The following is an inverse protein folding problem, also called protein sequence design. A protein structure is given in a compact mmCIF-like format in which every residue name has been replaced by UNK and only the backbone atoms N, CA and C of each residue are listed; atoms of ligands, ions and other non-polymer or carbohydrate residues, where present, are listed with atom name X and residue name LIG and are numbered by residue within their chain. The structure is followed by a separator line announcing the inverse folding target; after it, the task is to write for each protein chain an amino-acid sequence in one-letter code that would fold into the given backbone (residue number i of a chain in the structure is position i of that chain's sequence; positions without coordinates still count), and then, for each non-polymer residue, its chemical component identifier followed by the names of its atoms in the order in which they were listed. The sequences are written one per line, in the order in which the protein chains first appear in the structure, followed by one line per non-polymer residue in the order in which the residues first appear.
data_IF_173088034044
#
_entry.id   IF_173088034044
#
_cell.length_a   1.000
_cell.length_b   1.000
_cell.length_c   1.000
_cell.angle_alpha   90.00
_cell.angle_beta   90.00
_cell.angle_gamma   90.00
#
_symmetry.space_group_name_H-M   'P 1'
#
loop_
_entity.id
_entity.type
_entity.pdbx_description
1 polymer ?
#
# COMPACT_ATOMS: atom_id res chain seq x y z
N UNK A 1 -43.16 -12.79 -4.62
CA UNK A 1 -41.75 -13.03 -4.49
C UNK A 1 -40.72 -13.44 -5.42
N UNK A 2 -40.19 -12.57 -5.86
CA UNK A 2 -38.87 -12.59 -6.86
C UNK A 2 -38.21 -12.25 -5.85
N UNK A 3 -36.97 -12.80 -5.25
CA UNK A 3 -35.66 -12.06 -4.78
C UNK A 3 -35.03 -12.07 -6.00
N UNK A 4 -34.27 -10.68 -5.55
CA UNK A 4 -33.16 -10.55 -6.69
C UNK A 4 -32.17 -11.84 -7.03
N UNK A 5 -32.14 -12.06 -8.39
CA UNK A 5 -31.35 -13.16 -9.08
C UNK A 5 -29.95 -12.78 -9.20
N UNK A 6 -29.28 -11.98 -7.32
CA UNK A 6 -28.00 -11.64 -8.04
C UNK A 6 -28.13 -10.02 -8.17
N UNK A 7 -27.26 -9.15 -8.07
CA UNK A 7 -26.26 -9.07 -7.06
C UNK A 7 -26.54 -7.82 -5.89
N UNK A 8 -26.09 -8.23 -4.87
CA UNK A 8 -25.94 -7.29 -3.79
C UNK A 8 -24.60 -7.25 -3.02
N UNK A 9 -23.85 -5.98 -3.02
CA UNK A 9 -22.00 -6.17 -2.93
C UNK A 9 -22.37 -5.58 -1.59
N UNK A 10 -21.57 -5.96 -0.24
CA UNK A 10 -21.57 -5.05 0.63
C UNK A 10 -19.84 -4.43 0.84
N UNK A 11 -19.81 -3.63 1.44
CA UNK A 11 -18.56 -2.48 1.49
C UNK A 11 -18.22 -2.52 2.88
N UNK A 12 -16.70 -2.63 2.81
CA UNK A 12 -16.10 -2.14 3.92
C UNK A 12 -16.30 -0.96 4.68
N UNK A 13 -17.11 0.21 5.95
CA UNK A 13 -16.52 1.03 6.32
C UNK A 13 -15.11 1.52 6.26
N UNK A 14 -14.05 1.34 5.76
CA UNK A 14 -12.53 1.06 5.65
C UNK A 14 -12.46 2.20 4.43
N UNK A 15 -13.23 1.90 3.18
CA UNK A 15 -12.90 2.48 2.04
C UNK A 15 -13.29 4.29 2.05
N UNK A 16 -12.91 4.99 2.05
CA UNK A 16 -12.74 6.34 1.86
C UNK A 16 -12.72 6.22 0.26
N UNK A 17 -13.86 7.02 0.45
CA UNK A 17 -14.78 7.73 -1.45
C UNK A 17 -13.60 8.52 -2.44
N UNK A 18 -12.67 9.67 -1.22
CA UNK A 18 -11.77 10.02 -2.03
C UNK A 18 -10.54 9.81 -1.99
N UNK A 19 -10.11 8.12 -1.99
CA UNK A 19 -8.93 7.37 -2.16
C UNK A 19 -9.38 6.29 -3.44
N UNK A 20 -10.35 6.32 -4.41
CA UNK A 20 -11.40 5.41 -5.01
C UNK A 20 -10.41 5.98 -6.28
N UNK A 21 -9.28 5.11 -6.91
CA UNK A 21 -8.99 5.45 -7.98
C UNK A 21 -9.62 5.06 -8.88
N UNK A 22 -9.94 3.63 -8.98
CA UNK A 22 -10.33 2.92 -10.47
C UNK A 22 -11.71 1.93 -9.47
N UNK A 23 -12.95 1.77 -9.98
CA UNK A 23 -13.71 0.71 -9.42
C UNK A 23 -14.25 0.04 -11.02
N UNK A 24 -14.08 -1.21 -11.01
CA UNK A 24 -14.73 -2.32 -12.18
C UNK A 24 -15.57 -3.21 -11.49
N UNK A 25 -17.13 -3.37 -12.26
CA UNK A 25 -17.85 -4.33 -11.69
C UNK A 25 -17.34 -5.44 -13.39
N UNK A 26 -16.91 -6.73 -12.81
CA UNK A 26 -16.46 -8.14 -13.28
C UNK A 26 -17.75 -8.94 -13.97
N UNK A 27 -17.79 -9.18 -15.42
CA UNK A 27 -18.89 -9.86 -15.61
C UNK A 27 -18.48 -11.08 -16.38
N UNK A 28 -18.27 -12.21 -16.09
CA UNK A 28 -17.95 -13.48 -17.15
C UNK A 28 -19.57 -13.74 -17.70
N UNK A 29 -19.41 -13.82 -19.21
CA UNK A 29 -20.28 -14.20 -20.17
C UNK A 29 -19.65 -15.88 -21.11
N UNK A 30 -20.49 -16.83 -20.40
CA UNK A 30 -20.70 -17.90 -21.08
C UNK A 30 -20.44 -18.16 -22.34
N UNK A 31 -20.00 -19.09 -23.64
CA UNK A 31 -19.59 -19.44 -24.85
C UNK A 31 -20.89 -19.40 -24.98
N UNK A 32 -20.85 -18.34 -26.91
CA UNK A 32 -22.23 -18.46 -27.46
C UNK A 32 -21.81 -20.23 -28.77
N UNK A 33 -23.21 -20.70 -28.93
CA UNK A 33 -22.70 -21.84 -30.04
C UNK A 33 -22.45 -21.41 -30.95
N UNK A 34 -22.94 -20.01 -31.85
CA UNK A 34 -22.68 -19.10 -32.46
C UNK A 34 -21.75 -18.05 -32.64
N UNK A 35 -21.40 -17.35 -33.54
CA UNK A 35 -20.92 -15.97 -33.35
C UNK A 35 -22.08 -15.02 -33.62
N UNK A 36 -22.05 -14.24 -32.15
CA UNK A 36 -23.18 -13.57 -31.73
C UNK A 36 -23.09 -12.20 -31.38
N UNK A 37 -24.02 -11.37 -31.39
CA UNK A 37 -23.74 -9.92 -30.85
C UNK A 37 -24.58 -10.13 -29.21
N UNK A 38 -24.22 -9.70 -27.95
CA UNK A 38 -24.31 -10.16 -27.19
C UNK A 38 -24.62 -8.07 -26.60
N UNK A 39 -25.66 -7.96 -26.49
CA UNK A 39 -26.33 -7.11 -25.49
C UNK A 39 -26.12 -7.26 -24.08
N UNK A 40 -25.35 -6.26 -23.07
CA UNK A 40 -24.87 -6.81 -22.01
C UNK A 40 -25.40 -5.32 -21.55
N UNK A 41 -26.70 -5.34 -20.50
CA UNK A 41 -26.54 -4.24 -19.69
C UNK A 41 -26.62 -4.39 -18.18
N UNK A 42 -26.48 -3.03 -17.67
CA UNK A 42 -25.98 -2.89 -16.54
C UNK A 42 -27.16 -2.29 -15.06
N UNK A 43 -28.02 -2.34 -14.63
CA UNK A 43 -29.09 -1.88 -14.13
C UNK A 43 -28.87 -1.38 -12.55
N UNK A 44 -29.34 -0.41 -11.80
CA UNK A 44 -29.02 -0.47 -10.39
C UNK A 44 -30.78 -0.75 -10.31
N UNK A 45 -30.70 -1.50 -8.94
CA UNK A 45 -31.92 -1.95 -8.30
C UNK A 45 -33.02 -0.54 -7.85
N UNK A 46 -34.15 -0.53 -7.74
CA UNK A 46 -34.58 0.62 -7.18
C UNK A 46 -35.87 0.03 -6.37
N UNK A 47 -35.99 0.43 -5.04
CA UNK A 47 -37.76 0.36 -4.07
C UNK A 47 -38.56 0.56 -5.00
N UNK A 48 -39.81 -0.63 -5.29
CA UNK A 48 -40.62 -0.78 -5.58
C UNK A 48 -41.59 0.00 -5.56
N UNK A 49 -41.66 0.93 -4.68
CA UNK A 49 -42.63 2.25 -4.29
C UNK A 49 -42.98 3.30 -5.84
N UNK A 50 -42.49 3.04 -6.54
CA UNK A 50 -42.20 3.84 -7.80
C UNK A 50 -42.12 3.17 -8.78
N UNK A 51 -42.49 2.58 -9.14
CA UNK A 51 -43.42 1.83 -10.25
C UNK A 51 -42.13 0.39 -11.25
N UNK A 52 -41.05 0.24 -10.22
CA UNK A 52 -40.47 -0.75 -10.82
C UNK A 52 -38.92 0.22 -11.87
N UNK A 53 -38.20 1.28 -11.13
CA UNK A 53 -37.70 1.83 -12.39
C UNK A 53 -36.19 1.42 -12.23
N UNK A 54 -35.74 0.73 -13.44
CA UNK A 54 -34.54 0.72 -13.47
C UNK A 54 -33.20 1.68 -13.55
N UNK A 55 -32.50 2.18 -13.29
CA UNK A 55 -31.57 2.91 -13.84
C UNK A 55 -30.53 2.13 -14.17
N UNK A 56 -30.19 2.60 -15.76
CA UNK A 56 -28.98 2.53 -16.54
C UNK A 56 -28.04 2.65 -16.18
N UNK A 57 -27.11 1.51 -15.50
CA UNK A 57 -25.47 2.23 -15.28
C UNK A 57 -24.75 2.31 -16.78
N UNK A 58 -24.57 1.45 -17.59
CA UNK A 58 -24.17 1.45 -18.78
C UNK A 58 -24.93 0.24 -19.76
N UNK A 59 -24.73 0.16 -21.01
CA UNK A 59 -24.92 -0.53 -21.96
C UNK A 59 -23.69 -1.02 -23.03
N UNK A 60 -23.44 -2.09 -23.05
CA UNK A 60 -22.38 -2.39 -24.36
C UNK A 60 -22.74 -3.49 -24.97
N UNK A 61 -22.11 -2.93 -26.62
CA UNK A 61 -22.94 -4.11 -27.18
C UNK A 61 -21.32 -4.96 -27.80
N UNK A 62 -21.25 -6.43 -27.44
CA UNK A 62 -20.37 -7.37 -27.31
C UNK A 62 -20.21 -8.18 -28.76
N UNK A 63 -19.63 -8.38 -29.64
CA UNK A 63 -19.41 -9.42 -30.49
C UNK A 63 -18.45 -10.67 -29.89
N UNK A 64 -19.27 -11.91 -29.98
CA UNK A 64 -19.12 -12.76 -29.21
C UNK A 64 -18.49 -13.92 -30.46
N UNK A 65 -17.35 -14.59 -30.06
CA UNK A 65 -17.31 -15.68 -30.82
C UNK A 65 -17.93 -17.14 -30.44
N UNK A 66 -17.79 -18.39 -31.44
CA UNK A 66 -18.34 -19.33 -31.12
C UNK A 66 -16.97 -20.06 -30.19
N UNK A 67 -17.70 -20.80 -28.86
CA UNK A 67 -16.99 -21.81 -28.17
C UNK A 67 -15.94 -20.65 -26.81
N UNK A 68 -15.97 -19.20 -27.72
CA UNK A 68 -15.20 -18.60 -26.44
C UNK A 68 -15.85 -17.89 -25.01
N UNK A 69 -15.57 -17.89 -23.80
CA UNK A 69 -16.13 -17.23 -22.68
C UNK A 69 -15.29 -15.98 -22.57
N UNK A 70 -15.85 -15.14 -21.99
CA UNK A 70 -15.29 -13.72 -22.03
C UNK A 70 -15.26 -13.10 -20.67
N UNK A 71 -14.63 -12.58 -19.86
CA UNK A 71 -14.55 -11.30 -18.90
C UNK A 71 -15.03 -10.18 -19.36
N UNK A 72 -15.74 -9.30 -19.07
CA UNK A 72 -16.19 -8.01 -19.33
C UNK A 72 -16.37 -7.03 -17.94
N UNK A 73 -15.45 -5.96 -18.21
CA UNK A 73 -15.55 -4.97 -17.41
C UNK A 73 -15.94 -3.51 -17.23
N UNK A 74 -16.89 -3.28 -16.40
CA UNK A 74 -17.80 -1.77 -16.29
C UNK A 74 -17.32 -1.07 -15.00
N UNK A 75 -16.82 0.34 -15.90
CA UNK A 75 -16.67 1.35 -15.08
C UNK A 75 -18.39 1.59 -14.31
N UNK A 76 -18.01 1.40 -12.38
CA UNK A 76 -19.06 1.44 -11.67
C UNK A 76 -18.59 2.61 -10.44
N UNK A 77 -17.36 3.30 -11.23
CA UNK A 77 -16.69 4.28 -9.64
C UNK A 77 -17.40 5.34 -9.13
N UNK A 78 -18.55 5.78 -10.20
CA UNK A 78 -19.78 6.87 -9.90
C UNK A 78 -20.57 5.97 -8.85
N UNK A 79 -21.12 4.77 -9.32
CA UNK A 79 -22.04 4.06 -7.99
C UNK A 79 -22.00 3.95 -6.90
N UNK A 80 -20.30 3.38 -7.28
CA UNK A 80 -19.85 3.06 -5.79
C UNK A 80 -19.69 4.37 -4.67
N UNK A 81 -19.19 5.19 -5.79
CA UNK A 81 -18.95 6.27 -4.59
C UNK A 81 -20.15 6.83 -3.91
N UNK A 82 -21.33 6.65 -4.95
CA UNK A 82 -23.06 7.27 -3.97
C UNK A 82 -22.86 6.08 -3.24
N UNK A 83 -22.47 5.02 -3.23
CA UNK A 83 -23.52 3.77 -2.40
C UNK A 83 -22.62 3.80 -1.19
N UNK A 84 -21.24 4.17 -1.28
CA UNK A 84 -20.43 4.32 0.19
C UNK A 84 -20.44 5.65 0.83
N UNK A 85 -21.21 6.52 0.14
CA UNK A 85 -21.69 7.82 1.05
C UNK A 85 -23.22 8.01 1.49
N UNK A 86 -24.07 6.89 0.65
CA UNK A 86 -25.72 6.74 1.00
C UNK A 86 -25.59 5.18 0.57
N UNK A 87 -25.49 4.49 1.78
CA UNK A 87 -25.12 2.84 2.67
C UNK A 87 -27.08 2.33 1.72
N UNK A 88 -27.68 3.06 2.36
CA UNK A 88 -29.51 3.14 2.60
C UNK A 88 -29.90 2.79 0.75
N UNK A 89 -28.68 3.42 0.04
CA UNK A 89 -29.47 3.36 -1.81
C UNK A 89 -28.88 1.93 -1.80
N UNK A 90 -28.41 1.36 -1.56
CA UNK A 90 -27.94 0.19 -2.05
C UNK A 90 -28.86 -0.85 -2.46
N UNK A 91 -29.44 -1.18 -3.45
CA UNK A 91 -30.05 -2.52 -3.87
C UNK A 91 -29.95 -3.01 -4.62
N UNK A 92 -28.54 -3.39 -4.75
CA UNK A 92 -28.43 -4.37 -5.96
C UNK A 92 -27.76 -3.79 -7.29
N UNK A 93 -27.19 -4.49 -7.81
CA UNK A 93 -26.85 -4.21 -9.60
C UNK A 93 -27.72 -5.37 -10.01
N UNK A 94 -28.25 -5.05 -11.18
CA UNK A 94 -28.69 -5.95 -12.26
C UNK A 94 -28.23 -6.21 -13.37
N UNK A 95 -27.88 -7.35 -13.68
CA UNK A 95 -26.77 -7.56 -15.65
C UNK A 95 -27.73 -8.75 -16.04
N UNK A 96 -27.88 -8.34 -17.08
CA UNK A 96 -28.59 -8.85 -17.98
C UNK A 96 -27.33 -9.19 -18.94
N UNK A 97 -27.53 -9.58 -19.94
CA UNK A 97 -26.31 -9.89 -21.44
C UNK A 97 -27.26 -10.83 -22.40
N UNK A 98 -27.88 -10.43 -22.80
CA UNK A 98 -28.54 -11.26 -24.09
C UNK A 98 -28.07 -11.17 -24.96
N UNK A 99 -28.04 -12.86 -25.65
CA UNK A 99 -27.97 -12.65 -27.11
C UNK A 99 -28.83 -12.41 -28.12
N UNK A 100 -28.59 -12.32 -29.74
CA UNK A 100 -29.49 -12.23 -30.43
C UNK A 100 -30.86 -13.46 -30.48
N UNK A 101 -30.88 -14.29 -29.99
CA UNK A 101 -31.85 -15.78 -29.71
C UNK A 101 -32.43 -15.22 -28.32
N UNK A 102 -31.78 -14.32 -27.79
CA UNK A 102 -32.32 -13.85 -26.52
C UNK A 102 -32.16 -14.97 -24.98
N UNK A 103 -30.86 -15.46 -25.38
CA UNK A 103 -30.40 -16.56 -24.55
C UNK A 103 -29.68 -15.58 -22.93
N UNK A 104 -29.66 -15.40 -22.07
CA UNK A 104 -28.14 -14.67 -21.09
C UNK A 104 -27.37 -15.65 -20.81
N UNK A 105 -26.01 -14.72 -21.63
CA UNK A 105 -25.02 -15.25 -21.12
C UNK A 105 -24.36 -14.78 -19.52
N UNK A 106 -24.92 -13.86 -19.23
CA UNK A 106 -24.14 -13.32 -17.76
C UNK A 106 -24.15 -14.22 -17.31
N UNK A 107 -23.03 -14.96 -16.23
CA UNK A 107 -22.93 -15.61 -14.97
C UNK A 107 -23.28 -15.16 -14.20
N UNK A 108 -24.29 -15.09 -13.26
CA UNK A 108 -25.22 -14.25 -12.15
C UNK A 108 -25.13 -15.51 -10.98
N UNK A 109 -25.30 -16.27 -11.15
CA UNK A 109 -25.34 -17.45 -9.73
C UNK A 109 -24.45 -18.37 -9.52
N UNK A 110 -23.80 -19.11 -8.59
CA UNK A 110 -23.11 -19.88 -7.88
C UNK A 110 -23.06 -21.25 -8.76
N UNK A 111 -24.19 -21.33 -9.27
CA UNK A 111 -24.73 -22.67 -9.82
C UNK A 111 -24.32 -23.12 -11.45
N UNK A 112 -24.10 -21.15 -12.03
CA UNK A 112 -23.85 -21.30 -13.74
C UNK A 112 -22.65 -21.29 -13.19
N UNK A 113 -21.35 -21.50 -12.21
CA UNK A 113 -19.88 -21.61 -12.66
C UNK A 113 -19.37 -21.61 -11.50
N UNK A 114 -18.55 -22.32 -10.64
CA UNK A 114 -17.49 -21.99 -9.94
C UNK A 114 -16.51 -21.22 -9.75
N UNK A 115 -16.17 -19.53 -9.01
CA UNK A 115 -15.32 -18.56 -9.29
C UNK A 115 -15.83 -17.85 -10.27
N UNK A 116 -16.87 -17.91 -10.99
CA UNK A 116 -16.90 -17.11 -11.86
C UNK A 116 -18.19 -16.29 -12.04
N UNK A 117 -18.67 -15.69 -10.68
CA UNK A 117 -19.67 -15.32 -10.37
C UNK A 117 -19.06 -13.45 -10.20
N UNK A 118 -20.34 -12.52 -10.74
CA UNK A 118 -19.53 -11.34 -10.71
C UNK A 118 -18.89 -10.72 -9.12
N UNK A 119 -17.61 -9.98 -9.83
CA UNK A 119 -16.86 -9.44 -8.45
C UNK A 119 -17.28 -7.78 -8.66
N UNK A 120 -16.76 -6.90 -7.86
CA UNK A 120 -16.32 -5.50 -7.96
C UNK A 120 -14.69 -5.50 -7.60
N UNK A 121 -14.21 -5.04 -8.34
CA UNK A 121 -12.66 -4.45 -8.17
C UNK A 121 -12.75 -3.33 -7.53
N UNK A 122 -11.89 -3.03 -6.79
CA UNK A 122 -11.68 -1.48 -5.94
C UNK A 122 -10.29 -0.89 -5.79
N UNK A 123 -9.93 -0.24 -6.56
CA UNK A 123 -8.28 0.41 -6.36
C UNK A 123 -8.28 1.49 -5.52
N UNK A 124 -7.77 1.75 -4.83
CA UNK A 124 -7.33 2.35 -3.70
C UNK A 124 -6.02 3.17 -3.54
N UNK A 125 -6.13 4.27 -3.57
CA UNK A 125 -4.83 4.89 -3.33
C UNK A 125 -4.46 4.55 -1.77
N UNK A 126 -3.25 4.15 -1.54
CA UNK A 126 -2.70 4.35 -0.34
C UNK A 126 -2.03 5.70 0.01
N UNK A 127 -2.90 6.00 1.21
CA UNK A 127 -2.31 8.03 1.26
C UNK A 127 -1.08 7.28 2.34
N UNK A 128 -0.19 8.53 2.40
CA UNK A 128 0.63 8.16 2.99
C UNK A 128 0.24 7.79 4.63
N UNK A 129 0.65 6.70 4.48
CA UNK A 129 0.81 5.47 6.11
C UNK A 129 1.77 6.46 6.76
N UNK A 130 1.78 8.11 7.40
CA UNK A 130 3.31 8.07 8.61
C UNK A 130 2.57 6.89 9.16
N UNK A 131 3.91 6.05 8.67
CA UNK A 131 4.31 5.81 10.67
C UNK A 131 4.81 6.49 11.11
N UNK A 132 4.16 6.26 12.62
CA UNK A 132 4.58 6.75 14.08
C UNK A 132 5.71 6.75 13.75
N UNK A 133 6.76 7.65 13.28
CA UNK A 133 8.41 7.68 13.02
C UNK A 133 9.05 7.86 14.72
N UNK A 134 9.35 6.22 14.73
CA UNK A 134 9.61 5.81 16.18
C UNK A 134 11.18 7.07 16.31
N UNK A 135 10.60 7.86 17.14
CA UNK A 135 11.03 8.96 17.73
C UNK A 135 12.41 8.14 18.51
N UNK A 136 13.66 8.10 17.67
CA UNK A 136 14.79 7.35 17.97
C UNK A 136 15.17 7.88 19.25
N UNK A 137 15.83 7.32 20.30
CA UNK A 137 15.64 7.55 21.76
C UNK A 137 16.98 8.22 21.60
N UNK A 138 17.27 9.37 22.17
CA UNK A 138 18.38 10.30 22.47
C UNK A 138 18.70 10.48 23.83
N UNK A 139 19.75 10.00 24.41
CA UNK A 139 20.59 9.21 25.81
C UNK A 139 21.28 10.63 25.78
N UNK A 140 21.73 11.35 27.15
CA UNK A 140 22.79 11.65 27.59
C UNK A 140 23.80 10.31 27.98
N UNK A 141 25.21 10.97 27.96
CA UNK A 141 26.05 10.37 28.54
C UNK A 141 26.22 9.52 29.87
N UNK A 142 25.45 9.93 30.73
CA UNK A 142 25.23 9.34 31.83
C UNK A 142 24.16 8.59 31.92
N UNK A 143 23.21 8.22 30.91
CA UNK A 143 21.95 7.67 30.55
C UNK A 143 22.26 6.06 31.30
N UNK A 144 21.18 5.75 32.37
CA UNK A 144 21.11 4.42 32.33
C UNK A 144 20.15 3.56 31.53
N UNK A 145 20.06 3.89 30.22
CA UNK A 145 19.25 3.22 29.66
C UNK A 145 20.09 2.24 28.55
N UNK A 146 19.91 0.84 28.24
CA UNK A 146 20.34 -0.12 28.01
C UNK A 146 19.31 -0.56 26.32
N UNK A 147 19.05 0.34 26.05
CA UNK A 147 18.37 -0.09 24.60
C UNK A 147 19.24 0.81 23.46
N UNK A 148 19.00 0.31 22.40
CA UNK A 148 20.01 1.35 21.33
C UNK A 148 19.50 2.58 21.40
N UNK A 149 20.50 3.59 21.60
CA UNK A 149 20.05 4.84 21.68
C UNK A 149 20.93 5.96 21.23
N UNK A 150 20.76 7.01 20.73
CA UNK A 150 22.30 8.37 20.06
C UNK A 150 22.72 8.81 21.36
N UNK A 151 23.86 8.83 21.58
CA UNK A 151 24.39 9.62 22.37
C UNK A 151 25.25 10.78 21.83
N UNK A 152 25.29 11.73 22.84
CA UNK A 152 26.09 13.12 21.99
C UNK A 152 27.95 12.83 22.03
N UNK A 153 28.17 13.21 20.46
CA UNK A 153 30.06 13.34 20.74
C UNK A 153 29.91 14.46 19.97
N UNK A 154 30.96 14.91 20.35
CA UNK A 154 31.91 16.11 19.78
C UNK A 154 32.67 15.82 19.59
N UNK A 155 32.91 15.83 17.69
CA UNK A 155 34.62 15.70 17.47
C UNK A 155 34.93 17.10 16.91
N UNK A 156 36.49 17.35 17.34
CA UNK A 156 37.28 18.43 17.86
C UNK A 156 38.40 17.71 16.71
N UNK A 157 38.52 18.46 15.35
CA UNK A 157 39.91 18.33 14.81
C UNK A 157 41.10 18.74 15.12
N UNK A 158 41.23 19.69 15.92
CA UNK A 158 42.33 20.44 16.55
C UNK A 158 43.12 19.25 17.44
N UNK A 159 42.07 18.15 18.69
CA UNK A 159 42.80 17.69 19.11
C UNK A 159 43.38 16.18 18.20
N UNK A 160 43.08 15.98 17.24
CA UNK A 160 43.28 14.93 16.18
C UNK A 160 44.46 15.74 15.53
N UNK A 161 45.28 16.72 15.33
CA UNK A 161 46.10 17.17 14.99
C UNK A 161 46.13 17.85 13.34
N UNK A 162 44.41 17.89 13.08
CA UNK A 162 43.91 17.72 12.06
C UNK A 162 43.74 19.32 10.88
N UNK A 163 45.25 19.95 11.05
CA UNK A 163 45.41 21.20 10.55
C UNK A 163 44.78 21.60 9.09
N UNK A 164 44.74 20.65 8.51
CA UNK A 164 44.32 20.76 7.06
C UNK A 164 43.02 21.30 6.78
N UNK A 165 42.24 21.01 7.73
CA UNK A 165 40.60 21.53 8.35
C UNK A 165 40.42 22.87 8.37
N UNK A 166 40.25 23.79 7.69
CA UNK A 166 40.17 24.92 8.37
C UNK A 166 38.81 25.65 8.85
N UNK A 167 37.82 24.56 8.86
CA UNK A 167 36.12 24.82 9.17
C UNK A 167 35.21 23.59 9.05
N UNK A 168 34.19 23.34 9.72
CA UNK A 168 34.33 23.75 11.46
C UNK A 168 35.86 22.80 11.98
N UNK A 169 35.73 23.63 13.16
CA UNK A 169 37.03 23.28 14.18
C UNK A 169 36.30 21.97 14.82
N UNK A 170 35.41 21.86 15.49
CA UNK A 170 34.88 21.24 16.15
C UNK A 170 33.12 21.11 15.67
N UNK A 171 32.40 19.68 15.50
CA UNK A 171 31.28 19.78 15.14
C UNK A 171 30.58 18.12 16.25
N UNK A 172 29.40 18.26 16.04
CA UNK A 172 28.84 17.51 16.85
C UNK A 172 28.26 16.08 15.85
N UNK A 173 29.32 14.81 16.35
CA UNK A 173 28.32 13.99 15.64
C UNK A 173 28.10 12.86 15.78
N UNK A 174 27.58 12.91 17.36
CA UNK A 174 26.73 11.86 17.93
C UNK A 174 27.04 10.12 17.21
N UNK A 175 27.11 9.37 18.01
CA UNK A 175 27.03 8.07 17.89
C UNK A 175 25.87 7.29 18.16
N UNK A 176 25.93 6.12 17.79
CA UNK A 176 24.73 4.93 18.43
C UNK A 176 25.10 4.28 18.75
N UNK A 177 24.62 3.26 20.60
CA UNK A 177 24.89 2.54 21.08
C UNK A 177 23.89 1.84 22.31
N UNK A 178 23.65 0.54 22.67
CA UNK A 178 23.05 0.25 23.21
C UNK A 178 22.26 -1.17 22.57
N UNK A 179 21.72 -2.07 23.75
CA UNK A 179 21.37 -3.14 23.07
C UNK A 179 19.42 -2.99 22.25
N UNK A 180 19.61 -3.96 21.00
CA UNK A 180 18.38 -3.94 20.40
C UNK A 180 17.77 -5.52 20.84
N UNK A 181 16.68 -5.35 21.15
CA UNK A 181 15.56 -6.18 21.94
C UNK A 181 15.18 -7.08 20.73
N UNK A 182 15.11 -8.46 20.67
CA UNK A 182 14.39 -9.04 19.45
C UNK A 182 13.14 -9.06 19.20
N UNK A 183 12.19 -8.23 19.97
CA UNK A 183 10.63 -8.55 20.29
C UNK A 183 9.70 -8.71 19.52
N UNK A 184 10.06 -7.55 18.01
CA UNK A 184 9.25 -7.31 16.57
C UNK A 184 10.30 -7.58 15.31
N UNK A 185 10.95 -8.31 15.05
CA UNK A 185 11.29 -8.40 13.68
C UNK A 185 11.63 -9.99 13.06
N UNK A 186 10.45 -10.58 13.51
CA UNK A 186 10.88 -12.56 12.54
C UNK A 186 9.69 -11.61 11.66
N UNK A 187 10.49 -11.55 10.61
CA UNK A 187 10.38 -11.27 9.19
C UNK A 187 10.14 -12.74 8.80
N UNK A 188 11.22 -13.54 9.17
CA UNK A 188 11.42 -15.15 8.83
C UNK A 188 11.28 -16.06 9.90
N UNK A 189 11.33 -17.45 9.65
CA UNK A 189 11.25 -18.41 10.53
C UNK A 189 12.55 -18.91 10.92
N UNK A 190 13.64 -18.55 9.74
CA UNK A 190 14.71 -18.65 10.23
C UNK A 190 15.60 -17.73 11.30
N UNK A 191 15.45 -16.48 11.27
CA UNK A 191 16.01 -15.76 12.01
C UNK A 191 15.29 -16.35 13.78
N UNK A 192 14.58 -16.74 14.21
CA UNK A 192 14.47 -16.97 15.64
C UNK A 192 15.19 -18.06 15.77
N UNK A 193 15.52 -19.13 14.89
CA UNK A 193 16.15 -20.75 15.08
C UNK A 193 17.94 -20.02 15.23
N UNK A 194 18.24 -19.33 14.55
CA UNK A 194 19.91 -18.83 14.62
C UNK A 194 19.80 -18.02 16.40
N UNK A 195 18.79 -17.24 16.58
CA UNK A 195 19.17 -16.18 18.05
C UNK A 195 18.98 -17.87 19.36
N UNK A 196 18.12 -18.66 18.85
CA UNK A 196 18.09 -19.58 20.36
C UNK A 196 19.29 -20.43 20.75
N UNK A 197 19.91 -20.48 19.25
CA UNK A 197 21.16 -21.10 19.19
C UNK A 197 22.56 -20.23 19.54
N UNK A 198 22.24 -18.73 19.65
CA UNK A 198 23.54 -18.06 19.66
C UNK A 198 23.05 -16.93 20.05
N UNK A 199 22.62 -16.53 21.56
CA UNK A 199 21.34 -15.54 21.86
C UNK A 199 22.54 -14.36 21.98
N UNK A 200 24.49 -14.06 21.94
CA UNK A 200 25.27 -13.60 22.42
C UNK A 200 26.08 -13.74 20.95
N UNK A 201 25.37 -14.03 19.87
CA UNK A 201 26.05 -13.93 18.60
C UNK A 201 25.82 -12.80 17.98
N UNK A 202 26.49 -12.74 16.78
CA UNK A 202 26.57 -11.53 16.03
C UNK A 202 25.62 -10.98 14.88
N UNK A 203 24.63 -12.56 15.21
CA UNK A 203 23.18 -12.77 14.38
C UNK A 203 21.92 -12.23 14.59
N UNK A 204 22.17 -10.91 15.73
CA UNK A 204 21.02 -10.06 16.30
C UNK A 204 21.06 -8.59 15.38
N UNK A 205 19.99 -8.21 15.89
CA UNK A 205 19.86 -6.67 15.22
C UNK A 205 21.22 -6.04 16.13
N UNK A 206 21.57 -4.88 15.27
CA UNK A 206 22.84 -4.14 15.95
C UNK A 206 22.00 -2.56 15.80
N UNK A 207 22.77 -2.27 17.44
CA UNK A 207 22.50 -0.47 16.85
C UNK A 207 22.72 0.01 16.09
N UNK A 208 22.75 0.63 14.83
CA UNK A 208 23.05 1.52 13.62
C UNK A 208 22.24 2.60 13.64
N UNK A 209 22.84 3.69 12.74
CA UNK A 209 22.42 5.13 12.12
C UNK A 209 21.36 4.83 11.21
N UNK A 210 20.38 4.79 11.34
CA UNK A 210 19.04 5.11 10.63
C UNK A 210 18.87 5.86 9.78
N UNK A 211 19.27 7.35 9.98
CA UNK A 211 19.48 8.70 9.70
C UNK A 211 20.29 9.26 9.94
N UNK A 212 21.36 10.05 8.73
CA UNK A 212 22.56 10.39 8.99
C UNK A 212 22.47 12.09 8.17
N UNK A 213 23.02 13.35 8.57
CA UNK A 213 23.16 14.69 7.99
C UNK A 213 24.54 14.55 7.78
N UNK A 214 24.51 15.52 6.26
CA UNK A 214 26.04 16.04 6.29
C UNK A 214 26.77 17.33 6.58
N UNK A 215 27.79 17.09 6.76
CA UNK A 215 28.33 18.69 7.53
C UNK A 215 28.92 19.04 5.81
N UNK A 216 29.09 20.78 5.98
CA UNK A 216 29.92 21.70 5.07
C UNK A 216 31.01 21.11 5.80
N UNK A 217 31.81 21.87 4.57
CA UNK A 217 33.48 21.48 5.20
C UNK A 217 34.64 22.12 4.41
N UNK A 218 35.45 23.35 5.26
CA UNK A 218 36.11 24.09 4.29
C UNK A 218 37.83 23.27 4.45
N UNK A 219 38.42 22.54 3.86
CA UNK A 219 39.92 21.96 3.62
C UNK A 219 40.88 22.22 3.12
N UNK A 220 42.07 21.93 2.66
CA UNK A 220 42.95 21.56 2.08
C UNK A 220 43.37 20.34 1.71
N UNK A 221 42.89 20.16 0.39
CA UNK A 221 43.23 18.91 -0.45
C UNK A 221 45.06 18.35 -0.37
N UNK A 222 45.41 17.65 -0.90
CA UNK A 222 46.67 16.76 -0.99
C UNK A 222 47.44 18.10 -2.02
N UNK A 223 47.14 19.29 -2.56
CA UNK A 223 47.47 19.91 -3.49
C UNK A 223 47.41 21.14 -3.24
N UNK A 224 47.18 21.17 -1.69
CA UNK A 224 47.37 22.73 -1.39
C UNK A 224 45.86 23.68 -1.40
N UNK A 225 45.08 23.06 -2.38
CA UNK A 225 44.08 23.79 -2.62
C UNK A 225 42.69 23.67 -1.83
N UNK A 226 42.27 25.04 -1.41
CA UNK A 226 41.29 25.26 -0.75
C UNK A 226 39.63 24.68 -1.03
N UNK A 227 39.00 24.04 -0.90
CA UNK A 227 38.28 23.13 -0.89
C UNK A 227 36.84 23.59 0.20
N UNK A 228 36.00 23.92 -0.85
CA UNK A 228 34.68 24.00 0.56
C UNK A 228 33.64 22.80 -0.19
N UNK A 229 33.13 22.09 0.22
CA UNK A 229 32.35 20.77 0.13
C UNK A 229 31.12 20.21 1.28
N UNK A 230 30.50 19.49 0.88
CA UNK A 230 29.39 19.08 1.68
C UNK A 230 29.80 17.61 2.23
N UNK A 231 30.10 16.97 3.09
CA UNK A 231 30.67 15.53 3.14
C UNK A 231 29.36 15.33 3.83
N UNK A 232 28.78 13.81 3.33
CA UNK A 232 27.55 13.01 3.56
C UNK A 232 28.09 12.32 4.47
N UNK A 233 26.94 12.37 5.52
CA UNK A 233 26.83 11.02 6.61
C UNK A 233 27.62 11.19 8.07
N UNK A 234 28.16 12.58 8.08
CA UNK A 234 29.04 13.01 9.35
C UNK A 234 27.85 13.09 10.57
N UNK A 235 26.98 13.08 10.66
CA UNK A 235 26.07 13.38 11.70
C UNK A 235 25.49 12.30 11.64
N UNK A 236 25.09 11.50 13.15
CA UNK A 236 23.83 10.72 13.39
C UNK A 236 22.63 11.34 13.93
N UNK A 237 21.38 11.79 13.04
CA UNK A 237 20.25 11.96 13.37
C UNK A 237 19.08 11.25 14.22
N UNK A 238 19.55 9.96 13.91
CA UNK A 238 18.78 8.96 15.19
C UNK A 238 19.75 7.54 14.81
N UNK A 239 19.28 7.16 15.62
CA UNK A 239 19.46 5.34 15.83
C UNK A 239 18.69 4.52 16.09
N UNK A 240 18.75 3.17 15.56
CA UNK A 240 17.50 2.24 15.75
C UNK A 240 18.41 0.87 15.19
N UNK A 241 17.51 -0.31 15.38
CA UNK A 241 18.02 -1.43 15.68
C UNK A 241 17.60 -2.35 13.94
N UNK A 242 19.01 -2.79 13.04
CA UNK A 242 18.72 -3.17 12.03
C UNK A 242 19.69 -4.51 11.78
#
# INVERSE_FOLDING_TARGET
DRKPKCCLFSFSSKIQVNRIVHAQLWVHLLPADEVTTVFLQISRLMPVTDGGRHIGIRSLKIDVNAGVSSWQSIDVKQVLSVWLRQPETNWGIEINAFDSKGNDLAVTSAEAGEGLQPFMEVTISEGPKRSRRDSGLDCDENSPESRCCRYPLTVDFEDFGWDWIIAPKRYKANYCSGECEYMHLQKYPHTHLVNKANPRGTAGPCCTPTKMSPVNMLYFNRKEQIIYGKIPSMVVDRCGCS
#
